data_IF_548226664844
#
_entry.id   IF_548226664844
#
_cell.length_a   1.000
_cell.length_b   1.000
_cell.length_c   1.000
_cell.angle_alpha   90.00
_cell.angle_beta   90.00
_cell.angle_gamma   90.00
#
_symmetry.space_group_name_H-M   'P 1'
#
loop_
_entity.id
_entity.type
_entity.pdbx_description
1 polymer ?
#
# COMPACT_ATOMS: atom_id res chain seq x y z
N UNK A 1 -80.14 -27.19 54.10
CA UNK A 1 -80.68 -25.86 53.03
C UNK A 1 -79.92 -25.27 54.05
N UNK A 2 -79.76 -23.87 53.04
CA UNK A 2 -79.14 -22.51 53.84
C UNK A 2 -79.13 -22.12 55.11
N UNK A 3 -77.52 -21.45 55.05
CA UNK A 3 -77.12 -20.75 55.53
C UNK A 3 -77.26 -20.07 57.28
N UNK A 4 -76.50 -19.65 58.00
CA UNK A 4 -75.84 -18.15 58.11
C UNK A 4 -74.90 -18.00 58.77
N UNK A 5 -73.69 -17.26 58.55
CA UNK A 5 -72.96 -16.84 59.38
C UNK A 5 -73.09 -15.72 60.52
N UNK A 6 -72.15 -16.22 61.42
CA UNK A 6 -72.29 -15.00 62.26
C UNK A 6 -70.49 -15.07 62.97
N UNK A 7 -69.50 -14.39 62.59
CA UNK A 7 -69.20 -12.70 63.48
C UNK A 7 -68.10 -13.21 65.10
N UNK A 8 -66.96 -12.84 65.35
CA UNK A 8 -65.93 -11.85 64.49
C UNK A 8 -65.01 -11.90 65.56
N UNK A 9 -63.84 -11.93 65.42
CA UNK A 9 -63.23 -10.90 66.36
C UNK A 9 -61.42 -11.65 67.47
N UNK A 10 -60.87 -11.83 67.66
CA UNK A 10 -59.74 -11.34 68.71
C UNK A 10 -58.78 -12.57 68.99
N UNK A 11 -57.53 -12.40 69.23
CA UNK A 11 -56.00 -11.39 68.97
C UNK A 11 -55.00 -11.92 69.12
N UNK A 12 -53.85 -11.62 68.45
CA UNK A 12 -52.46 -11.80 69.19
C UNK A 12 -51.86 -13.36 69.09
N UNK A 13 -50.89 -13.67 69.12
CA UNK A 13 -49.10 -13.04 69.01
C UNK A 13 -48.32 -13.77 68.10
N UNK A 14 -47.80 -12.97 67.07
CA UNK A 14 -46.08 -13.51 66.61
C UNK A 14 -45.89 -14.67 65.86
N UNK A 15 -45.28 -15.06 64.77
CA UNK A 15 -43.76 -14.67 64.65
C UNK A 15 -43.13 -14.42 63.07
N UNK A 16 -42.37 -12.79 62.90
CA UNK A 16 -41.40 -12.47 61.86
C UNK A 16 -41.07 -13.67 60.86
N UNK A 17 -41.08 -13.81 59.80
CA UNK A 17 -40.33 -14.19 58.79
C UNK A 17 -41.01 -14.04 57.44
N UNK A 18 -40.35 -13.68 56.19
CA UNK A 18 -40.31 -14.01 54.69
C UNK A 18 -40.78 -12.50 54.28
N UNK A 19 -40.26 -11.67 53.37
CA UNK A 19 -40.12 -11.01 52.21
C UNK A 19 -39.05 -9.87 52.77
N UNK A 20 -37.72 -9.41 53.16
CA UNK A 20 -36.77 -8.77 52.75
C UNK A 20 -35.77 -8.96 52.22
N UNK A 21 -35.11 -10.13 51.47
CA UNK A 21 -34.35 -10.24 50.65
C UNK A 21 -33.80 -10.70 49.40
N UNK A 22 -34.33 -10.10 48.35
CA UNK A 22 -34.11 -10.22 47.39
C UNK A 22 -34.12 -9.17 45.93
N UNK A 23 -34.08 -7.86 46.63
CA UNK A 23 -33.82 -7.00 45.66
C UNK A 23 -32.86 -5.81 46.00
N UNK A 24 -31.83 -5.90 46.37
CA UNK A 24 -30.31 -5.13 46.90
C UNK A 24 -29.40 -6.25 46.01
N UNK A 25 -29.30 -7.30 45.79
CA UNK A 25 -28.60 -8.30 44.98
C UNK A 25 -28.50 -8.25 43.54
N UNK A 26 -30.25 -7.83 43.01
CA UNK A 26 -30.71 -7.26 41.48
C UNK A 26 -29.96 -6.17 41.49
N UNK A 27 -29.50 -5.31 42.02
CA UNK A 27 -29.39 -3.58 41.52
C UNK A 27 -28.04 -3.77 41.68
N UNK A 28 -26.99 -4.35 42.20
CA UNK A 28 -25.63 -4.73 42.40
C UNK A 28 -24.92 -5.42 40.92
N UNK A 29 -25.99 -6.28 40.71
CA UNK A 29 -25.42 -6.98 39.18
C UNK A 29 -25.72 -6.35 37.80
N UNK A 30 -26.37 -4.73 38.03
CA UNK A 30 -26.40 -3.96 36.61
C UNK A 30 -25.56 -3.11 36.67
N UNK A 31 -24.99 -2.78 37.65
CA UNK A 31 -23.51 -1.70 37.60
C UNK A 31 -22.16 -2.27 37.50
N UNK A 32 -22.14 -3.71 37.39
CA UNK A 32 -21.05 -4.34 36.97
C UNK A 32 -20.45 -4.92 35.90
N UNK A 33 -21.54 -4.93 34.99
CA UNK A 33 -21.10 -5.13 33.69
C UNK A 33 -21.30 -4.62 32.67
N UNK A 34 -20.65 -3.59 32.36
CA UNK A 34 -20.01 -2.52 30.83
C UNK A 34 -19.25 -3.52 30.17
N UNK A 35 -19.84 -3.62 28.51
CA UNK A 35 -19.10 -4.93 28.07
C UNK A 35 -17.95 -4.23 28.08
N UNK A 36 -17.20 -4.98 28.66
CA UNK A 36 -15.59 -5.48 28.00
C UNK A 36 -15.33 -5.48 26.64
N UNK A 37 -15.22 -3.93 25.92
CA UNK A 37 -15.35 -3.37 24.15
C UNK A 37 -13.89 -4.67 24.26
N UNK A 38 -14.58 -5.77 23.63
CA UNK A 38 -13.33 -6.80 23.33
C UNK A 38 -12.31 -5.71 22.02
N UNK A 39 -11.35 -5.52 22.63
CA UNK A 39 -10.41 -4.35 21.71
C UNK A 39 -10.31 -5.32 20.27
N UNK A 40 -10.94 -5.16 18.81
CA UNK A 40 -11.47 -5.68 18.16
C UNK A 40 -9.66 -6.20 17.48
N UNK A 41 -9.49 -7.28 17.43
CA UNK A 41 -8.72 -8.07 16.72
C UNK A 41 -8.03 -7.15 15.76
N UNK A 42 -6.43 -6.77 15.87
CA UNK A 42 -6.00 -6.05 15.17
C UNK A 42 -6.75 -6.33 13.19
N UNK A 43 -6.69 -5.33 12.45
CA UNK A 43 -7.36 -6.21 11.16
C UNK A 43 -5.95 -6.63 10.01
N UNK A 44 -5.71 -7.38 9.79
CA UNK A 44 -5.02 -8.17 9.49
C UNK A 44 -4.59 -6.73 8.12
N UNK A 45 -3.53 -6.38 7.45
CA UNK A 45 -3.76 -5.33 6.95
C UNK A 45 -3.22 -5.59 5.10
N UNK A 46 -4.12 -5.26 4.25
CA UNK A 46 -3.58 -6.41 3.11
C UNK A 46 -2.62 -5.44 1.95
N UNK A 47 -1.46 -6.32 2.61
CA UNK A 47 -0.02 -5.97 2.04
C UNK A 47 -0.32 -5.71 0.50
N UNK A 48 -1.16 -6.75 -0.27
CA UNK A 48 -1.09 -6.41 -1.79
C UNK A 48 -1.37 -5.04 -2.11
N UNK A 49 -3.09 -4.84 -1.39
CA UNK A 49 -3.29 -3.24 -1.52
C UNK A 49 -2.33 -2.42 -1.75
N UNK A 50 -1.34 -2.24 -0.03
CA UNK A 50 -0.15 -1.51 0.22
C UNK A 50 1.00 -0.65 -0.76
N UNK A 51 1.22 -2.44 -1.45
CA UNK A 51 2.20 -1.98 -2.57
C UNK A 51 1.35 -1.66 -3.51
N UNK A 52 0.65 -1.64 -3.99
CA UNK A 52 -0.09 -0.92 -5.21
C UNK A 52 0.08 0.74 -5.12
N UNK A 53 -0.82 1.18 -3.73
CA UNK A 53 -1.11 2.01 -3.13
C UNK A 53 0.26 2.91 -3.19
N UNK A 54 1.67 2.23 -2.77
CA UNK A 54 2.83 2.30 -2.57
C UNK A 54 3.43 2.66 -3.83
N UNK A 55 3.13 2.66 -4.79
CA UNK A 55 3.65 2.88 -6.44
C UNK A 55 2.70 3.66 -7.56
N UNK A 56 1.16 3.43 -7.32
CA UNK A 56 0.70 4.32 -7.86
C UNK A 56 0.43 5.77 -8.02
N UNK A 57 0.65 6.44 -7.16
CA UNK A 57 1.47 7.59 -7.33
C UNK A 57 2.47 7.89 -8.13
N UNK A 58 3.76 7.48 -7.96
CA UNK A 58 4.83 7.52 -9.08
C UNK A 58 4.58 7.09 -10.47
N UNK A 59 4.02 6.05 -10.36
CA UNK A 59 3.22 5.64 -11.91
C UNK A 59 2.73 6.39 -12.34
N UNK A 60 1.64 6.87 -12.25
CA UNK A 60 0.94 8.33 -12.72
C UNK A 60 1.72 9.63 -13.09
N UNK A 61 2.89 9.81 -11.96
CA UNK A 61 3.73 10.89 -12.53
C UNK A 61 4.74 10.22 -13.72
N UNK A 62 5.06 8.76 -13.94
CA UNK A 62 6.04 8.52 -15.26
C UNK A 62 4.90 8.54 -16.18
N UNK A 63 3.46 8.40 -15.91
CA UNK A 63 2.38 8.42 -17.16
C UNK A 63 2.10 9.76 -18.13
N UNK A 64 2.53 10.74 -16.81
CA UNK A 64 2.26 12.04 -16.93
C UNK A 64 3.58 12.63 -18.31
N UNK A 65 4.77 12.06 -17.75
CA UNK A 65 5.84 12.57 -18.12
C UNK A 65 6.73 11.49 -19.95
N UNK A 66 6.36 9.87 -20.07
CA UNK A 66 6.61 9.19 -20.24
C UNK A 66 5.52 8.28 -21.45
N UNK A 67 4.48 8.36 -21.06
CA UNK A 67 3.09 7.57 -21.57
C UNK A 67 3.04 6.23 -21.10
N UNK A 68 4.09 6.02 -20.16
CA UNK A 68 4.02 4.27 -19.40
C UNK A 68 2.72 4.25 -18.93
N UNK A 69 1.84 3.37 -19.26
CA UNK A 69 0.32 3.02 -18.82
C UNK A 69 0.72 2.81 -16.93
N UNK A 70 0.31 3.47 -16.25
CA UNK A 70 0.47 3.31 -14.86
C UNK A 70 -0.08 1.00 -14.06
N UNK A 71 -1.12 0.97 -14.79
CA UNK A 71 -1.29 -0.06 -14.61
C UNK A 71 -0.35 -1.02 -15.33
N UNK A 72 0.16 -1.32 -16.50
CA UNK A 72 1.03 -2.22 -16.83
C UNK A 72 2.75 -1.63 -16.02
N UNK A 73 3.09 -0.93 -15.48
CA UNK A 73 4.07 -0.46 -14.39
C UNK A 73 3.50 -1.48 -13.22
N UNK A 74 2.80 -1.17 -12.51
CA UNK A 74 2.38 -1.69 -11.79
C UNK A 74 2.15 -2.97 -11.36
N UNK A 75 1.84 -3.44 -12.82
CA UNK A 75 1.90 -5.19 -13.22
C UNK A 75 2.49 -5.61 -13.24
N UNK A 76 3.74 -4.91 -13.95
CA UNK A 76 5.12 -5.59 -14.13
C UNK A 76 5.75 -5.66 -12.71
N UNK A 77 5.54 -4.16 -12.13
CA UNK A 77 6.23 -4.62 -10.76
C UNK A 77 5.89 -5.95 -9.76
N UNK A 78 4.16 -6.27 -9.72
CA UNK A 78 4.12 -7.27 -9.01
C UNK A 78 4.46 -8.50 -9.38
N UNK A 79 4.29 -8.63 -11.18
CA UNK A 79 4.41 -10.38 -11.62
C UNK A 79 6.17 -10.22 -11.30
N UNK A 80 7.10 -9.13 -11.83
CA UNK A 80 8.28 -9.06 -11.99
C UNK A 80 9.26 -9.41 -10.29
N UNK A 81 8.35 -8.82 -9.38
CA UNK A 81 9.22 -8.52 -8.19
C UNK A 81 8.17 -9.65 -6.87
N UNK A 82 7.49 -10.56 -7.24
CA UNK A 82 6.73 -10.91 -6.04
C UNK A 82 5.93 -10.05 -5.23
N UNK A 83 5.41 -8.84 -5.64
CA UNK A 83 4.73 -8.09 -4.89
C UNK A 83 6.26 -7.44 -3.82
N UNK A 84 7.55 -7.35 -4.36
CA UNK A 84 8.48 -6.82 -3.79
C UNK A 84 9.32 -7.73 -3.15
N UNK A 85 8.71 -8.81 -2.53
CA UNK A 85 9.36 -9.39 -2.20
C UNK A 85 10.09 -10.73 -2.28
N UNK A 86 11.01 -10.56 -4.06
CA UNK A 86 11.86 -11.47 -3.98
C UNK A 86 13.21 -10.58 -4.13
N UNK A 87 14.16 -11.21 -3.69
CA UNK A 87 15.74 -11.32 -3.31
C UNK A 87 16.17 -10.28 -3.63
N UNK A 88 16.05 -9.73 -5.09
CA UNK A 88 16.20 -8.91 -5.65
C UNK A 88 15.42 -7.84 -5.63
N UNK A 89 14.37 -7.70 -5.46
CA UNK A 89 13.53 -6.52 -4.93
C UNK A 89 14.24 -6.28 -3.21
N UNK A 90 13.67 -6.81 -2.67
CA UNK A 90 14.57 -6.46 -1.20
C UNK A 90 15.48 -6.04 -0.75
N UNK A 91 16.76 -6.69 -1.59
CA UNK A 91 18.39 -6.61 -1.63
C UNK A 91 18.49 -4.80 -2.49
N UNK A 92 17.96 -5.09 -3.73
CA UNK A 92 18.44 -3.90 -4.25
C UNK A 92 17.39 -3.24 -5.17
N UNK A 93 16.09 -3.20 -4.49
CA UNK A 93 15.30 -2.27 -5.02
C UNK A 93 15.06 -2.16 -6.49
N UNK A 94 14.96 -3.51 -6.92
CA UNK A 94 14.89 -3.73 -7.90
C UNK A 94 13.75 -4.29 -8.76
N UNK A 95 12.86 -3.87 -9.12
CA UNK A 95 11.55 -4.65 -9.03
C UNK A 95 10.98 -5.20 -10.44
N UNK A 96 12.00 -4.99 -11.50
CA UNK A 96 11.70 -5.18 -12.71
C UNK A 96 12.88 -6.50 -13.24
N UNK A 97 13.80 -6.86 -12.54
CA UNK A 97 15.08 -7.86 -12.82
C UNK A 97 16.36 -7.30 -13.78
N UNK A 98 16.25 -6.10 -13.61
CA UNK A 98 17.40 -5.22 -14.66
C UNK A 98 18.89 -5.52 -14.65
N UNK A 99 19.30 -6.18 -15.53
CA UNK A 99 20.80 -6.48 -15.08
C UNK A 99 21.81 -5.32 -15.34
N UNK A 100 22.68 -5.32 -15.24
CA UNK A 100 23.94 -4.57 -15.10
C UNK A 100 24.41 -3.65 -13.53
N UNK A 101 24.52 -2.22 -14.51
CA UNK A 101 24.92 -1.39 -12.86
C UNK A 101 23.98 -0.21 -12.98
N UNK A 102 23.68 0.61 -11.89
CA UNK A 102 23.18 1.88 -12.11
C UNK A 102 24.01 2.96 -11.18
N UNK A 103 24.40 3.76 -11.47
CA UNK A 103 25.05 5.12 -10.67
C UNK A 103 26.42 4.65 -9.76
N UNK A 104 27.10 3.05 -10.39
CA UNK A 104 28.01 2.40 -9.69
C UNK A 104 27.56 0.89 -8.71
N UNK A 105 25.98 1.64 -8.71
CA UNK A 105 25.51 0.02 -7.89
C UNK A 105 24.92 -0.91 -8.27
N UNK A 106 25.01 -2.19 -7.74
CA UNK A 106 25.07 -3.19 -8.50
C UNK A 106 24.74 -4.19 -7.26
N UNK A 107 24.13 -5.74 -7.21
CA UNK A 107 24.34 -6.55 -6.44
C UNK A 107 24.53 -8.36 -7.14
N UNK A 108 25.23 -8.95 -7.25
CA UNK A 108 25.22 -9.96 -8.18
C UNK A 108 24.99 -11.14 -7.18
N UNK A 109 23.69 -11.45 -8.25
CA UNK A 109 23.08 -12.67 -7.86
C UNK A 109 23.07 -13.88 -8.59
N UNK A 110 22.66 -15.24 -8.47
CA UNK A 110 22.35 -16.37 -9.35
C UNK A 110 20.84 -16.42 -9.82
N UNK A 111 20.99 -15.96 -11.40
CA UNK A 111 19.79 -16.29 -12.26
C UNK A 111 19.90 -17.38 -13.15
N UNK A 112 18.47 -18.07 -13.38
CA UNK A 112 18.13 -19.17 -14.92
C UNK A 112 18.16 -18.31 -16.12
N UNK A 113 19.07 -18.97 -17.12
CA UNK A 113 19.21 -18.68 -18.10
C UNK A 113 18.86 -19.47 -18.58
N UNK A 114 18.10 -19.48 -20.20
CA UNK A 114 17.35 -20.57 -21.17
C UNK A 114 18.79 -20.44 -22.70
N UNK A 115 19.78 -21.27 -22.17
CA UNK A 115 20.26 -21.04 -23.65
C UNK A 115 20.43 -22.68 -24.19
N UNK A 116 20.01 -22.09 -25.69
CA UNK A 116 19.71 -23.38 -26.99
C UNK A 116 18.46 -24.83 -25.95
N UNK A 117 17.64 -24.01 -24.82
CA UNK A 117 16.60 -24.18 -24.42
C UNK A 117 17.00 -25.14 -22.90
N UNK A 118 17.55 -25.37 -22.91
CA UNK A 118 18.79 -25.74 -21.46
C UNK A 118 18.86 -24.80 -20.60
N UNK A 119 18.11 -24.77 -19.22
CA UNK A 119 18.47 -23.70 -18.46
C UNK A 119 19.54 -24.05 -17.55
N UNK A 120 20.56 -22.82 -17.81
CA UNK A 120 21.48 -22.82 -16.46
C UNK A 120 21.43 -21.85 -15.81
N UNK A 121 21.90 -22.24 -14.50
CA UNK A 121 22.25 -21.15 -13.47
C UNK A 121 23.63 -20.33 -13.54
N UNK A 122 23.19 -19.16 -13.58
CA UNK A 122 24.91 -18.15 -14.10
C UNK A 122 24.62 -17.04 -12.87
N UNK A 123 25.75 -16.52 -12.70
CA UNK A 123 25.74 -15.56 -11.65
C UNK A 123 26.02 -14.36 -12.69
N UNK A 124 24.87 -13.39 -12.24
CA UNK A 124 24.80 -12.34 -12.77
C UNK A 124 24.82 -10.70 -12.13
N UNK A 125 25.36 -9.49 -12.38
CA UNK A 125 25.09 -8.42 -12.40
C UNK A 125 23.79 -7.85 -12.23
N UNK A 126 23.02 -7.65 -11.15
CA UNK A 126 21.47 -6.90 -11.30
C UNK A 126 22.04 -5.27 -10.77
N UNK A 127 21.35 -3.83 -11.41
CA UNK A 127 21.02 -3.24 -10.61
C UNK A 127 20.69 -2.96 -9.11
N UNK A 128 21.25 -1.76 -8.84
CA UNK A 128 21.02 -1.64 -7.57
C UNK A 128 20.59 -0.25 -7.21
N UNK A 129 19.41 -0.38 -6.79
CA UNK A 129 18.87 1.29 -6.81
C UNK A 129 18.87 1.74 -5.37
N UNK A 130 18.48 3.13 -5.43
CA UNK A 130 17.96 3.74 -3.92
C UNK A 130 16.50 3.17 -3.03
N UNK A 131 15.94 3.18 -3.92
CA UNK A 131 14.40 3.27 -3.81
C UNK A 131 13.44 2.41 -5.25
N UNK A 132 12.20 2.09 -4.60
CA UNK A 132 11.91 1.21 -5.47
C UNK A 132 11.01 2.78 -6.99
N UNK A 133 11.00 3.63 -6.85
CA UNK A 133 11.14 4.77 -7.72
C UNK A 133 11.98 5.16 -8.63
N UNK A 134 13.25 5.20 -8.25
CA UNK A 134 14.43 5.02 -9.36
C UNK A 134 14.32 3.63 -9.79
N UNK A 135 14.00 2.41 -9.85
CA UNK A 135 13.64 1.48 -10.79
C UNK A 135 12.81 1.59 -11.53
N UNK A 136 11.44 1.83 -10.56
CA UNK A 136 10.44 2.49 -12.01
C UNK A 136 11.13 3.51 -13.17
N UNK A 137 11.70 4.81 -12.41
CA UNK A 137 12.02 5.71 -13.47
C UNK A 137 13.34 5.10 -14.76
N UNK A 138 14.38 4.23 -14.37
CA UNK A 138 14.85 3.21 -14.89
C UNK A 138 14.08 2.47 -16.23
N UNK A 139 13.30 2.23 -15.78
CA UNK A 139 12.12 0.94 -17.23
C UNK A 139 11.63 1.53 -17.46
N UNK A 140 10.78 2.72 -16.95
CA UNK A 140 10.13 3.59 -17.54
C UNK A 140 10.94 4.09 -18.71
N UNK A 141 11.71 4.77 -18.83
CA UNK A 141 13.11 5.04 -19.94
C UNK A 141 13.58 4.23 -20.68
N UNK A 142 13.74 2.71 -20.24
CA UNK A 142 14.04 1.82 -21.14
C UNK A 142 12.81 1.92 -22.46
N UNK A 143 11.16 1.90 -22.52
CA UNK A 143 10.35 2.27 -22.93
C UNK A 143 10.96 3.63 -24.01
N UNK A 144 10.73 4.66 -23.20
CA UNK A 144 11.68 5.63 -23.97
C UNK A 144 12.24 5.65 -25.15
N UNK A 145 13.87 5.32 -24.53
CA UNK A 145 14.86 5.37 -25.22
C UNK A 145 15.19 3.63 -26.20
N UNK A 146 14.64 2.38 -25.99
CA UNK A 146 14.41 1.64 -26.43
C UNK A 146 15.82 0.80 -25.78
N UNK A 147 16.30 -0.21 -26.61
CA UNK A 147 17.45 -1.13 -26.84
C UNK A 147 18.57 -0.60 -27.11
N UNK A 148 20.08 -0.80 -26.96
CA UNK A 148 20.76 0.14 -27.76
C UNK A 148 20.90 -0.80 -29.11
N UNK A 149 20.77 -1.48 -29.92
CA UNK A 149 20.48 -2.05 -31.42
C UNK A 149 19.31 -1.66 -31.63
N UNK A 150 17.65 -1.19 -31.00
CA UNK A 150 16.46 -0.97 -31.15
C UNK A 150 16.07 0.02 -30.50
N UNK A 151 15.96 1.28 -30.63
CA UNK A 151 15.44 2.90 -30.04
C UNK A 151 14.35 2.66 -30.33
N UNK A 152 13.39 2.12 -30.58
CA UNK A 152 11.42 2.01 -31.36
C UNK A 152 11.57 0.87 -30.86
N UNK A 153 12.43 -0.07 -30.25
CA UNK A 153 11.80 -1.39 -29.69
C UNK A 153 10.72 -1.31 -29.23
N UNK A 154 9.85 -0.13 -28.61
CA UNK A 154 9.00 -0.51 -27.23
C UNK A 154 8.30 0.65 -27.91
N UNK A 155 8.00 1.24 -28.74
CA UNK A 155 7.25 2.48 -29.04
C UNK A 155 5.88 1.98 -29.02
N UNK A 156 5.23 1.08 -29.48
CA UNK A 156 4.22 0.45 -29.72
C UNK A 156 3.47 0.51 -28.40
N UNK A 157 4.31 -0.27 -27.06
CA UNK A 157 4.00 0.34 -25.99
C UNK A 157 3.56 1.49 -25.40
N UNK A 158 4.43 2.58 -25.68
CA UNK A 158 3.92 3.91 -25.58
C UNK A 158 2.65 4.66 -26.50
N UNK A 159 2.65 3.66 -27.63
CA UNK A 159 1.24 4.64 -28.38
C UNK A 159 0.19 3.78 -28.47
N UNK A 160 -0.02 2.63 -26.96
CA UNK A 160 -1.14 2.06 -26.75
C UNK A 160 -2.42 2.64 -25.88
N UNK A 161 -3.28 2.54 -26.49
CA UNK A 161 -4.76 3.34 -26.02
C UNK A 161 -5.03 2.54 -24.40
N UNK A 162 -4.41 1.37 -24.29
CA UNK A 162 -5.09 0.52 -22.91
C UNK A 162 -4.20 -0.19 -22.82
N UNK A 163 -3.87 -0.76 -21.33
CA UNK A 163 -3.31 -1.94 -20.90
C UNK A 163 -3.49 -3.49 -21.74
N UNK A 164 -4.14 -3.76 -22.37
CA UNK A 164 -3.85 -4.82 -23.33
C UNK A 164 -3.73 -4.61 -24.66
N UNK A 165 -3.32 -3.67 -25.37
CA UNK A 165 -2.77 -3.22 -26.29
C UNK A 165 -1.38 -3.21 -25.68
N UNK A 166 -1.17 -2.42 -24.42
CA UNK A 166 0.19 -2.46 -24.17
C UNK A 166 1.13 -3.80 -23.69
N UNK A 167 0.01 -4.83 -23.12
CA UNK A 167 0.51 -5.99 -22.93
C UNK A 167 1.13 -6.92 -24.24
N UNK A 168 0.06 -6.94 -25.32
CA UNK A 168 0.35 -7.11 -26.52
C UNK A 168 1.74 -6.87 -26.93
N UNK A 169 1.89 -5.71 -27.05
CA UNK A 169 3.04 -5.05 -27.32
C UNK A 169 4.32 -5.06 -27.21
N UNK A 170 4.09 -5.32 -25.23
CA UNK A 170 5.53 -5.98 -24.54
C UNK A 170 5.43 -7.43 -24.70
N UNK A 171 4.94 -8.01 -25.25
CA UNK A 171 4.96 -9.80 -25.65
C UNK A 171 5.76 -9.37 -27.19
N UNK A 172 4.81 -9.07 -28.21
CA UNK A 172 5.44 -8.37 -29.21
C UNK A 172 6.47 -8.08 -29.44
N UNK A 173 7.57 -7.00 -28.54
CA UNK A 173 8.40 -7.05 -28.47
C UNK A 173 9.33 -8.22 -27.85
N UNK A 174 9.10 -9.17 -27.52
CA UNK A 174 9.68 -10.31 -26.45
C UNK A 174 10.63 -9.24 -25.69
N UNK A 175 9.67 -8.51 -24.52
CA UNK A 175 10.03 -7.80 -23.02
C UNK A 175 10.17 -9.31 -22.35
N UNK A 176 9.57 -10.44 -22.60
CA UNK A 176 9.70 -11.73 -21.55
C UNK A 176 9.64 -12.85 -22.72
N UNK A 177 10.58 -13.92 -22.26
CA UNK A 177 10.33 -15.50 -23.47
C UNK A 177 8.94 -16.25 -22.92
N UNK A 178 8.35 -15.72 -21.87
CA UNK A 178 7.02 -16.14 -21.31
C UNK A 178 5.86 -15.85 -22.53
N UNK A 179 5.55 -17.45 -22.80
CA UNK A 179 3.70 -17.20 -24.17
C UNK A 179 2.98 -16.53 -23.75
N UNK A 180 2.43 -16.26 -22.16
CA UNK A 180 1.33 -16.04 -21.69
C UNK A 180 1.25 -14.78 -21.23
N UNK A 181 2.83 -13.94 -21.19
CA UNK A 181 3.17 -12.94 -20.42
C UNK A 181 2.22 -11.57 -20.67
N UNK A 182 1.41 -11.29 -22.07
CA UNK A 182 0.35 -10.64 -21.78
C UNK A 182 -0.52 -10.70 -21.02
N UNK A 183 -1.38 -11.88 -21.09
CA UNK A 183 -2.50 -12.40 -20.37
C UNK A 183 -2.15 -12.38 -19.33
N UNK A 184 -0.88 -12.67 -18.68
CA UNK A 184 -0.75 -12.38 -17.12
C UNK A 184 -0.55 -11.14 -16.58
N UNK A 185 -0.34 -10.09 -17.40
CA UNK A 185 -0.36 -9.28 -17.07
C UNK A 185 -1.83 -7.98 -17.06
N UNK A 186 -2.92 -8.24 -18.74
CA UNK A 186 -4.01 -8.52 -18.20
C UNK A 186 -4.47 -8.96 -16.94
N UNK A 187 -4.50 -9.89 -16.90
CA UNK A 187 -5.32 -10.05 -15.60
C UNK A 187 -4.95 -9.75 -14.24
N UNK A 188 -3.56 -9.44 -13.81
CA UNK A 188 -2.88 -8.58 -12.94
C UNK A 188 -4.12 -7.32 -13.38
N UNK A 189 -4.04 -6.81 -14.41
CA UNK A 189 -4.65 -5.35 -14.43
C UNK A 189 -6.03 -5.79 -13.61
N UNK A 190 -6.78 -6.46 -14.10
CA UNK A 190 -8.15 -6.60 -14.38
C UNK A 190 -8.40 -6.92 -13.06
N UNK A 191 -7.68 -8.41 -12.01
CA UNK A 191 -7.96 -8.35 -10.55
C UNK A 191 -7.65 -7.36 -9.91
N UNK A 192 -6.89 -6.63 -9.59
CA UNK A 192 -6.95 -5.26 -8.91
C UNK A 192 -6.76 -4.07 -8.96
N UNK A 193 -7.95 -3.83 -10.10
CA UNK A 193 -8.51 -2.79 -11.05
C UNK A 193 -7.43 -1.60 -11.52
N UNK A 194 -6.27 -1.98 -12.03
CA UNK A 194 -5.23 -1.49 -12.03
C UNK A 194 -5.01 -0.19 -12.90
N UNK A 195 -6.19 -0.19 -14.17
CA UNK A 195 -6.26 0.58 -14.95
C UNK A 195 -7.05 1.88 -14.46
N UNK A 196 -7.87 2.04 -13.32
CA UNK A 196 -8.22 3.01 -12.33
C UNK A 196 -7.28 4.00 -12.75
N UNK A 197 -5.76 3.89 -12.27
CA UNK A 197 -4.59 4.66 -12.59
C UNK A 197 -4.01 5.00 -13.72
N UNK A 198 -4.82 4.76 -15.18
CA UNK A 198 -4.59 5.30 -16.35
C UNK A 198 -5.36 6.60 -16.72
N UNK A 199 -5.08 7.32 -15.60
CA UNK A 199 -5.03 8.91 -15.56
C UNK A 199 -4.16 9.32 -15.40
N UNK A 200 -4.05 10.84 -16.16
CA UNK A 200 -3.47 11.80 -15.21
C UNK A 200 -3.59 12.55 -13.91
N UNK A 201 -3.18 12.70 -13.03
CA UNK A 201 -3.29 13.26 -11.96
C UNK A 201 -2.40 14.38 -11.58
N UNK A 202 -3.33 15.84 -12.09
CA UNK A 202 -2.48 16.92 -12.64
C UNK A 202 -1.92 17.18 -10.73
N UNK A 203 -2.97 16.89 -9.81
CA UNK A 203 -2.45 17.14 -8.31
C UNK A 203 -1.35 16.62 -7.45
N UNK A 204 -0.96 15.40 -8.49
CA UNK A 204 0.06 14.68 -7.70
C UNK A 204 1.20 15.06 -8.42
N UNK A 205 2.80 15.39 -7.59
CA UNK A 205 3.88 15.98 -8.55
C UNK A 205 4.98 15.35 -7.61
N UNK A 206 5.86 14.98 -8.33
CA UNK A 206 7.00 14.77 -8.28
C UNK A 206 8.03 15.63 -7.21
N UNK A 207 8.56 15.28 -5.83
CA UNK A 207 9.23 16.11 -5.39
C UNK A 207 10.52 15.59 -4.68
N UNK A 208 11.75 16.69 -3.80
CA UNK A 208 12.40 16.32 -3.80
C UNK A 208 12.88 17.36 -2.17
N UNK A 209 12.19 16.88 -1.81
CA UNK A 209 12.37 17.97 -0.40
C UNK A 209 13.14 17.07 1.49
N UNK A 210 13.42 17.80 2.00
CA UNK A 210 13.77 17.21 3.21
C UNK A 210 12.64 17.80 4.39
N UNK A 211 12.81 17.01 5.58
CA UNK A 211 12.08 17.56 6.65
C UNK A 211 12.40 16.77 7.44
N UNK A 212 11.12 17.34 8.59
CA UNK A 212 11.17 16.14 10.01
C UNK A 212 9.45 15.90 10.38
N UNK A 213 9.56 15.23 11.05
CA UNK A 213 7.67 14.61 11.73
C UNK A 213 7.57 15.62 12.96
N UNK A 214 6.27 16.25 12.85
CA UNK A 214 6.58 17.32 14.38
C UNK A 214 6.30 16.85 15.60
N UNK A 215 7.07 17.42 16.84
CA UNK A 215 7.01 16.95 18.05
C UNK A 215 5.37 16.78 18.14
N UNK A 216 4.49 17.31 17.99
CA UNK A 216 2.94 17.37 18.12
C UNK A 216 2.05 16.92 17.16
N UNK A 217 2.96 16.24 15.92
CA UNK A 217 2.02 15.26 15.26
C UNK A 217 0.98 14.32 15.90
N UNK A 218 0.11 14.37 15.41
CA UNK A 218 -1.29 13.45 16.12
C UNK A 218 -2.04 12.48 14.32
N UNK A 219 -1.16 12.67 13.79
CA UNK A 219 -1.73 11.97 12.29
C UNK A 219 -0.75 10.71 12.38
N UNK A 220 -1.98 9.89 11.27
CA UNK A 220 -1.54 8.80 11.05
C UNK A 220 -0.37 8.25 9.60
N UNK A 221 0.13 7.48 9.61
CA UNK A 221 0.86 7.29 7.75
C UNK A 221 -0.47 6.46 7.29
N UNK A 222 -0.61 6.56 6.06
CA UNK A 222 -1.38 5.87 5.33
C UNK A 222 -0.81 5.24 4.07
N UNK A 223 -1.30 4.66 3.53
CA UNK A 223 -1.14 3.43 2.28
C UNK A 223 -1.13 4.62 1.11
N UNK A 224 -1.82 5.60 1.31
CA UNK A 224 -2.47 6.83 0.43
C UNK A 224 -3.22 7.76 0.75
N UNK A 225 -3.26 9.34 0.08
CA UNK A 225 -4.19 10.06 1.25
C UNK A 225 -5.81 9.32 1.93
N UNK A 226 -5.98 9.84 2.94
CA UNK A 226 -6.64 8.95 4.09
C UNK A 226 -8.35 8.93 3.12
N UNK A 227 -8.74 10.04 2.94
CA UNK A 227 -9.59 10.49 2.00
C UNK A 227 -9.85 9.55 0.93
N UNK A 228 -8.94 9.06 0.49
CA UNK A 228 -9.03 8.07 -0.85
C UNK A 228 -9.17 6.53 -0.95
N UNK A 229 -10.27 6.37 -1.94
CA UNK A 229 -10.95 4.33 -1.40
C UNK A 229 -9.86 3.81 -1.35
N UNK A 230 -10.43 2.44 -0.45
CA UNK A 230 -9.03 1.61 -0.05
C UNK A 230 -7.65 1.76 0.69
N UNK A 231 -7.96 3.14 1.18
CA UNK A 231 -6.36 4.01 1.83
C UNK A 231 -6.24 2.86 3.18
N UNK A 232 -5.08 2.86 3.60
CA UNK A 232 -4.72 1.40 4.58
C UNK A 232 -4.06 2.30 5.60
N UNK A 233 -4.80 2.18 7.19
CA UNK A 233 -3.99 3.35 7.71
C UNK A 233 -2.81 2.09 8.46
N UNK A 234 -1.39 2.67 8.07
CA UNK A 234 -0.32 1.75 8.42
C UNK A 234 0.60 2.21 9.65
N UNK A 235 0.38 2.80 10.35
CA UNK A 235 1.27 3.36 11.69
C UNK A 235 0.49 4.65 12.17
N UNK A 236 1.00 5.05 13.59
CA UNK A 236 1.29 6.52 13.68
C UNK A 236 2.43 7.14 13.31
N UNK A 237 2.08 8.80 13.49
CA UNK A 237 3.32 9.53 12.79
C UNK A 237 3.97 9.64 13.93
N UNK A 238 3.67 9.62 14.87
CA UNK A 238 4.57 9.84 16.44
C UNK A 238 5.90 8.83 16.52
N UNK A 239 5.47 7.17 15.68
CA UNK A 239 6.61 6.45 15.13
C UNK A 239 7.55 6.78 14.78
N UNK A 240 7.85 7.87 14.05
CA UNK A 240 8.91 8.74 13.39
C UNK A 240 9.03 10.37 13.76
N UNK A 241 8.55 10.59 15.26
CA UNK A 241 9.13 11.76 15.47
C UNK A 241 10.85 11.89 16.06
N UNK A 242 11.51 12.85 15.70
CA UNK A 242 12.94 13.07 15.75
C UNK A 242 13.48 12.11 14.55
N UNK A 243 12.82 11.79 13.35
CA UNK A 243 13.45 11.23 11.96
C UNK A 243 13.47 12.11 11.24
N UNK A 244 14.54 12.61 10.70
CA UNK A 244 14.66 13.30 9.31
C UNK A 244 14.28 12.36 8.28
N UNK A 245 13.26 12.98 7.40
CA UNK A 245 12.52 12.40 6.30
C UNK A 245 12.98 12.97 5.25
N UNK A 246 12.77 12.21 3.88
CA UNK A 246 12.79 12.92 2.47
C UNK A 246 11.13 12.55 2.10
N UNK A 247 10.23 13.74 1.40
CA UNK A 247 9.56 13.73 0.88
C UNK A 247 9.49 13.51 -0.52
N UNK A 248 9.22 12.37 -1.23
CA UNK A 248 9.19 12.05 -2.32
C UNK A 248 7.96 12.37 -3.52
N UNK A 249 6.98 12.92 -2.92
CA UNK A 249 5.69 12.75 -3.95
C UNK A 249 4.73 14.08 -2.42
N UNK A 250 4.13 14.54 -3.73
CA UNK A 250 3.22 15.46 -2.98
C UNK A 250 1.48 15.58 -4.02
N UNK A 251 0.55 15.59 -2.95
CA UNK A 251 -0.81 15.45 -3.56
C UNK A 251 -1.55 16.42 -3.05
N UNK A 252 -1.92 17.22 -3.33
CA UNK A 252 -3.01 18.35 -3.18
C UNK A 252 -4.35 17.84 -3.43
N UNK A 253 -5.25 17.60 -1.75
CA UNK A 253 -6.48 17.05 -2.47
C UNK A 253 -7.36 18.08 -0.69
N UNK A 254 -8.28 19.13 -2.26
CA UNK A 254 -8.94 20.15 -1.35
C UNK A 254 -8.55 21.03 -0.66
N UNK A 255 -8.26 21.28 0.56
CA UNK A 255 -7.29 22.16 1.93
C UNK A 255 -6.31 21.41 1.86
N UNK A 256 -6.32 20.08 2.31
CA UNK A 256 -4.72 18.82 2.57
C UNK A 256 -4.30 19.09 1.10
N UNK A 257 -2.65 19.78 1.96
CA UNK A 257 -1.48 18.51 1.03
C UNK A 257 -0.69 17.38 1.83
N UNK A 258 -0.56 16.30 0.79
CA UNK A 258 -0.48 15.00 1.27
C UNK A 258 0.74 15.11 0.77
N UNK A 259 1.97 14.29 1.66
CA UNK A 259 3.58 13.90 1.16
C UNK A 259 3.73 12.57 1.86
N UNK A 260 4.14 11.50 0.18
CA UNK A 260 4.43 10.93 0.47
C UNK A 260 6.01 11.06 0.62
N UNK A 261 6.45 9.93 2.06
CA UNK A 261 8.06 10.19 2.20
C UNK A 261 8.97 8.57 2.83
N UNK A 262 9.50 9.30 2.53
CA UNK A 262 10.75 8.21 3.07
C UNK A 262 11.88 8.59 4.66
N UNK A 263 12.00 7.51 5.03
CA UNK A 263 13.58 7.48 6.24
C UNK A 263 14.44 6.27 5.59
N UNK A 264 15.49 6.66 5.71
CA UNK A 264 16.49 5.66 5.54
C UNK A 264 15.97 5.07 3.68
N UNK A 265 16.21 5.74 2.97
CA UNK A 265 16.23 4.56 1.56
C UNK A 265 14.87 4.50 1.24
N UNK A 266 13.89 4.03 2.64
CA UNK A 266 12.37 3.08 2.80
C UNK A 266 11.37 3.53 2.70
N UNK A 267 10.59 3.81 1.68
CA UNK A 267 9.12 4.33 1.51
C UNK A 267 7.93 4.14 2.70
N UNK A 268 7.72 4.96 3.33
CA UNK A 268 6.92 4.86 4.75
C UNK A 268 5.17 4.92 4.36
N UNK A 269 5.08 6.02 3.70
CA UNK A 269 3.95 5.78 3.39
C UNK A 269 3.31 7.26 3.15
N UNK A 270 2.08 7.85 3.00
CA UNK A 270 1.52 9.27 2.62
C UNK A 270 1.18 10.08 4.24
N UNK A 271 1.09 11.24 4.48
CA UNK A 271 0.88 11.88 5.29
C UNK A 271 0.27 13.46 5.35
N UNK A 272 -0.36 13.84 5.92
CA UNK A 272 -1.00 15.10 5.64
C UNK A 272 -0.05 16.14 6.30
N UNK A 273 0.31 16.77 5.81
CA UNK A 273 1.10 18.07 5.74
C UNK A 273 1.24 18.89 7.29
N UNK A 274 0.29 18.97 7.74
CA UNK A 274 0.17 19.48 9.08
C UNK A 274 1.36 18.50 10.09
N UNK A 275 1.43 17.62 9.71
CA UNK A 275 2.41 16.76 10.70
C UNK A 275 3.49 16.88 10.29
N UNK A 276 4.12 17.67 8.94
CA UNK A 276 5.25 17.86 8.43
C UNK A 276 5.95 18.93 8.88
N UNK A 277 6.84 19.10 8.88
CA UNK A 277 7.92 20.62 8.83
C UNK A 277 8.43 20.23 7.83
N UNK A 278 8.49 20.68 6.82
CA UNK A 278 9.56 21.20 5.54
C UNK A 278 11.36 22.13 6.13
N UNK A 279 12.01 21.54 6.28
CA UNK A 279 13.43 22.32 5.64
C UNK A 279 13.36 22.86 4.57
N UNK A 280 13.60 24.32 4.40
CA UNK A 280 14.21 25.02 3.63
C UNK A 280 15.54 24.33 3.10
N UNK A 281 16.29 23.93 1.88
CA UNK A 281 17.30 23.79 1.51
C UNK A 281 18.25 25.18 1.79
N UNK A 282 19.46 24.70 2.88
CA UNK A 282 20.16 25.70 2.99
C UNK A 282 21.40 25.96 2.00
#
# INVERSE_FOLDING_TARGET
MARKKLKKRRLLITLFFIVSIPLAFFVLATTLSKPIETAKEPEEIDEQQVFIDSLSGHAQILYEKYHVLPSITIAQAILESDWGNSELAAQANNLFGVKGNYKGHHVTMETDEFEKGERKTIRAKFRKYSTFFESMDDHAQLFVRGTSWNKKKYKPVLDAGDYKEAATALQTAGYATDPDYADKLSTIVEKYDLDAYDEVNPSLKSVDLIGSIKDSAVQDVWSKPSTDERSIRLTSAQSYIGKDIKVVSKQQKGQSVWYQFQIDDKLIGWIDDSAVEIKEAT
#
